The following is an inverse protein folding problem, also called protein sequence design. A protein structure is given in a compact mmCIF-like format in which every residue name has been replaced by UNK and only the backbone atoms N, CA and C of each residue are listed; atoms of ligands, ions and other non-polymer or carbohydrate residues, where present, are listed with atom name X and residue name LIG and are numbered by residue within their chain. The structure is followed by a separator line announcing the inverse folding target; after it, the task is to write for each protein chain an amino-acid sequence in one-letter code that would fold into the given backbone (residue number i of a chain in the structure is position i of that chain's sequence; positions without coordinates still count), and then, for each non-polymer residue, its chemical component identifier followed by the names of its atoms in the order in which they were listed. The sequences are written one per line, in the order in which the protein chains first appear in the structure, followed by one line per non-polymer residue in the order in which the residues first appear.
data_IF_136134239969
#
_entry.id   IF_136134239969
#
_cell.length_a   1.000
_cell.length_b   1.000
_cell.length_c   1.000
_cell.angle_alpha   90.00
_cell.angle_beta   90.00
_cell.angle_gamma   90.00
#
_symmetry.space_group_name_H-M   'P 1'
#
loop_
_entity.id
_entity.type
_entity.pdbx_description
1 polymer ?
#
# COMPACT_ATOMS: atom_id res chain seq x y z
N UNK A 1 30.35 24.67 8.67
CA UNK A 1 29.67 26.39 8.67
C UNK A 1 30.85 27.22 9.46
N UNK A 2 30.63 26.89 10.64
CA UNK A 2 31.42 28.06 11.59
C UNK A 2 32.92 28.39 11.62
N UNK A 3 33.38 27.22 11.10
CA UNK A 3 35.00 27.15 10.94
C UNK A 3 35.57 28.06 9.62
N UNK A 4 34.70 27.61 8.50
CA UNK A 4 34.58 28.18 7.65
C UNK A 4 34.00 29.74 7.45
N UNK A 5 33.47 30.24 8.28
CA UNK A 5 32.47 32.11 8.26
C UNK A 5 34.13 32.24 9.42
N UNK A 6 34.47 31.74 9.84
CA UNK A 6 35.94 32.03 10.83
C UNK A 6 37.14 32.36 9.80
N UNK A 7 36.98 31.92 9.03
CA UNK A 7 38.51 31.65 8.30
C UNK A 7 38.09 32.43 6.75
N UNK A 8 36.60 33.58 6.48
CA UNK A 8 36.23 33.78 5.44
C UNK A 8 36.35 32.76 4.07
N UNK A 9 35.95 31.45 3.89
CA UNK A 9 36.07 30.37 3.11
C UNK A 9 35.30 30.58 2.39
N UNK A 10 33.44 30.81 2.95
CA UNK A 10 32.50 30.59 2.84
C UNK A 10 32.05 30.48 1.01
N UNK A 11 32.17 31.64 0.82
CA UNK A 11 32.03 31.78 -0.52
C UNK A 11 32.97 30.78 -1.57
N UNK A 12 33.95 30.52 -1.47
CA UNK A 12 35.00 29.13 -1.88
C UNK A 12 34.37 27.93 -2.35
N UNK A 13 33.93 27.24 0.01
CA UNK A 13 33.34 26.17 -0.55
C UNK A 13 32.15 26.36 -0.95
N UNK A 14 31.12 26.92 -1.02
CA UNK A 14 30.14 27.22 -1.80
C UNK A 14 30.11 27.28 -3.41
N UNK A 15 31.49 27.73 -3.87
CA UNK A 15 31.35 27.86 -5.24
C UNK A 15 31.16 28.63 -5.90
N UNK A 16 31.08 29.86 -5.06
CA UNK A 16 30.44 31.11 -5.67
C UNK A 16 31.39 32.18 -6.19
N UNK A 17 32.78 31.92 -6.14
CA UNK A 17 34.45 31.74 -6.32
C UNK A 17 34.83 30.88 -7.02
N UNK A 18 35.05 31.54 -8.47
CA UNK A 18 35.75 29.90 -9.22
C UNK A 18 37.28 30.54 -9.75
N UNK A 19 37.92 29.54 -10.03
CA UNK A 19 39.48 30.20 -10.66
C UNK A 19 39.44 31.18 -11.38
N UNK A 20 38.48 30.38 -12.22
CA UNK A 20 38.11 31.54 -13.82
C UNK A 20 37.83 32.99 -13.72
N UNK A 21 37.03 33.13 -12.65
CA UNK A 21 36.42 34.89 -12.20
C UNK A 21 37.59 35.60 -11.57
N UNK A 22 39.16 35.07 -11.87
CA UNK A 22 39.84 35.61 -11.22
C UNK A 22 40.60 36.40 -12.16
N UNK A 23 41.20 37.70 -12.14
CA UNK A 23 41.92 38.42 -13.31
C UNK A 23 42.97 38.51 -12.92
N UNK A 24 43.96 37.76 -12.32
CA UNK A 24 45.00 37.86 -11.74
C UNK A 24 45.87 36.78 -11.02
N UNK A 25 47.34 36.14 -11.64
CA UNK A 25 48.29 35.26 -10.95
C UNK A 25 47.98 35.01 -9.77
N UNK A 26 47.99 36.20 -9.07
CA UNK A 26 48.16 36.13 -7.29
C UNK A 26 46.84 36.13 -6.30
N UNK A 27 46.12 36.31 -7.48
CA UNK A 27 44.76 35.73 -6.84
C UNK A 27 44.23 34.86 -6.88
N UNK A 28 44.90 33.59 -8.57
CA UNK A 28 44.75 32.44 -8.61
C UNK A 28 45.49 31.60 -7.22
N UNK A 29 46.74 31.91 -6.92
CA UNK A 29 47.93 31.51 -6.02
C UNK A 29 46.95 31.36 -4.62
N UNK A 30 46.41 32.44 -4.48
CA UNK A 30 45.41 32.50 -3.00
C UNK A 30 44.36 31.51 -3.15
N UNK A 31 44.05 31.21 -4.16
CA UNK A 31 42.62 30.77 -4.37
C UNK A 31 42.96 29.74 -4.09
N UNK A 32 43.99 28.81 -4.48
CA UNK A 32 44.85 27.28 -4.32
C UNK A 32 45.19 27.13 -3.20
N UNK A 33 45.49 27.84 -2.69
CA UNK A 33 45.93 27.76 -1.29
C UNK A 33 44.82 27.47 -0.01
N UNK A 34 43.61 28.65 -0.52
CA UNK A 34 42.08 28.09 0.22
C UNK A 34 41.36 26.99 -0.09
N UNK A 35 41.58 26.72 -1.39
CA UNK A 35 41.18 25.51 -1.49
C UNK A 35 41.96 24.06 -1.01
N UNK A 36 43.28 24.41 -0.72
CA UNK A 36 44.35 23.37 -0.08
C UNK A 36 43.68 23.20 1.66
N UNK A 37 43.67 24.54 2.37
CA UNK A 37 42.84 25.14 3.54
C UNK A 37 41.36 24.73 3.72
N UNK A 38 40.57 24.26 2.75
CA UNK A 38 39.51 24.01 2.83
C UNK A 38 39.57 22.27 2.84
N UNK A 39 40.37 21.29 2.22
CA UNK A 39 40.61 20.24 2.13
C UNK A 39 41.16 19.43 3.07
N UNK A 40 42.51 20.64 4.05
CA UNK A 40 42.93 20.12 5.42
C UNK A 40 41.36 20.48 6.15
N UNK A 41 41.33 20.94 6.50
CA UNK A 41 39.63 21.25 7.77
C UNK A 41 39.03 20.19 7.19
N UNK A 42 38.60 20.15 6.69
CA UNK A 42 37.58 18.59 5.88
C UNK A 42 38.18 17.39 6.18
N UNK A 43 39.47 17.01 6.17
CA UNK A 43 40.13 16.01 6.28
C UNK A 43 40.45 15.74 7.66
N UNK A 44 40.57 16.75 8.38
CA UNK A 44 40.96 16.70 9.71
C UNK A 44 39.52 16.31 10.55
N UNK A 45 38.69 16.72 10.07
CA UNK A 45 37.29 16.79 11.00
C UNK A 45 36.60 15.98 11.16
N UNK A 46 36.55 14.96 10.04
CA UNK A 46 35.73 13.71 9.44
C UNK A 46 36.22 12.29 10.07
N UNK A 47 35.06 11.74 10.29
CA UNK A 47 35.34 10.00 10.37
C UNK A 47 36.41 9.36 9.23
N UNK A 48 37.32 7.98 9.57
CA UNK A 48 37.91 7.90 8.63
C UNK A 48 37.21 7.25 7.22
N UNK A 49 36.09 6.75 7.49
CA UNK A 49 34.87 5.87 6.65
C UNK A 49 34.52 7.25 5.85
N UNK A 50 34.04 8.14 6.63
CA UNK A 50 33.67 9.72 5.67
C UNK A 50 34.62 10.21 4.87
N UNK A 51 35.76 10.09 5.35
CA UNK A 51 37.28 10.84 4.53
C UNK A 51 37.50 9.80 3.35
N UNK A 52 37.34 8.54 3.23
CA UNK A 52 37.68 8.19 2.49
C UNK A 52 36.51 7.92 1.02
N UNK A 53 35.77 8.46 1.78
CA UNK A 53 34.78 8.93 0.40
C UNK A 53 34.67 9.95 -0.33
N UNK A 54 35.18 11.03 0.19
CA UNK A 54 35.61 11.92 -0.69
C UNK A 54 36.99 12.59 -0.58
N UNK A 55 38.04 12.30 -0.43
CA UNK A 55 39.26 11.99 -0.38
C UNK A 55 40.27 11.54 -2.03
N UNK A 56 39.15 11.43 -2.82
CA UNK A 56 39.37 11.78 -4.02
C UNK A 56 39.51 12.73 -5.22
N UNK A 57 39.08 13.71 -4.38
CA UNK A 57 38.17 15.18 -5.04
C UNK A 57 39.39 16.08 -4.91
N UNK A 58 40.21 16.68 -6.11
CA UNK A 58 40.91 17.88 -6.35
C UNK A 58 40.78 18.82 -5.43
N UNK A 59 39.68 19.50 -5.03
CA UNK A 59 39.18 21.02 -4.46
C UNK A 59 38.64 20.75 -3.23
N UNK A 60 38.76 21.52 -2.62
CA UNK A 60 38.51 21.69 -1.30
C UNK A 60 36.49 21.97 -1.84
N UNK A 61 36.26 22.19 -2.62
CA UNK A 61 34.97 23.16 -3.16
C UNK A 61 34.01 21.65 -3.80
N UNK A 62 34.73 20.66 -4.33
CA UNK A 62 34.26 19.13 -4.62
C UNK A 62 34.17 18.44 -3.73
N UNK A 63 35.32 18.37 -2.42
CA UNK A 63 35.47 17.63 -1.30
C UNK A 63 34.02 18.26 -0.68
N UNK A 64 33.85 19.15 -0.23
CA UNK A 64 32.65 19.98 0.49
C UNK A 64 31.36 19.46 -0.61
N UNK A 65 31.15 19.78 -1.47
CA UNK A 65 29.62 19.55 -2.68
C UNK A 65 29.72 18.11 -1.86
N UNK A 66 30.57 16.90 -2.35
CA UNK A 66 30.48 15.68 -2.19
C UNK A 66 29.77 15.10 -0.51
N UNK A 67 30.72 15.91 0.44
CA UNK A 67 30.23 15.64 1.54
C UNK A 67 28.44 16.10 1.93
N UNK A 68 27.99 16.99 1.20
CA UNK A 68 26.75 18.22 1.27
C UNK A 68 26.00 16.50 1.13
N UNK A 69 26.32 16.44 -0.47
CA UNK A 69 25.53 14.64 -1.15
C UNK A 69 25.51 13.64 -0.22
N UNK A 70 26.42 13.55 0.58
CA UNK A 70 26.57 12.37 1.19
C UNK A 70 25.64 12.63 2.86
N UNK A 71 25.55 13.39 3.25
CA UNK A 71 24.92 14.06 4.17
C UNK A 71 23.34 14.10 3.94
N UNK A 72 23.06 14.84 2.79
CA UNK A 72 21.77 15.07 2.65
C UNK A 72 20.88 13.60 1.66
N UNK A 73 22.00 13.11 1.00
CA UNK A 73 21.60 11.76 0.48
C UNK A 73 20.88 10.50 1.29
N UNK A 74 22.27 10.68 2.54
CA UNK A 74 21.59 9.53 3.57
C UNK A 74 20.84 9.85 4.94
N UNK A 75 20.45 11.28 5.00
CA UNK A 75 19.25 11.77 5.86
C UNK A 75 18.15 11.36 4.83
N UNK A 76 17.80 11.81 3.71
CA UNK A 76 16.88 11.61 3.01
C UNK A 76 16.43 9.27 3.00
N UNK A 77 17.42 9.16 2.27
CA UNK A 77 17.49 7.86 2.76
C UNK A 77 17.22 7.25 3.63
N UNK A 78 17.73 7.08 4.65
CA UNK A 78 16.84 7.35 5.99
C UNK A 78 15.58 7.36 6.29
N UNK A 79 15.13 8.39 5.99
CA UNK A 79 13.64 8.89 5.97
C UNK A 79 12.59 8.25 5.01
N UNK A 80 13.17 8.06 3.70
CA UNK A 80 12.49 7.08 2.92
C UNK A 80 12.14 5.97 3.35
N UNK A 81 13.67 5.13 3.73
CA UNK A 81 13.58 3.60 4.17
C UNK A 81 12.45 3.72 5.49
N UNK A 82 12.64 4.48 6.51
CA UNK A 82 11.99 4.79 7.62
C UNK A 82 10.23 4.89 7.29
N UNK A 83 9.97 5.86 6.30
CA UNK A 83 8.74 6.03 5.61
C UNK A 83 8.39 4.81 4.74
N UNK A 84 8.38 3.76 4.04
CA UNK A 84 8.28 2.86 3.41
C UNK A 84 8.23 1.88 4.50
N UNK A 85 8.93 1.61 5.43
CA UNK A 85 8.55 1.01 7.15
C UNK A 85 7.65 1.10 7.42
N UNK A 86 7.26 2.12 7.68
CA UNK A 86 6.09 2.85 8.27
C UNK A 86 4.51 2.40 7.57
N UNK A 87 4.59 2.17 5.91
CA UNK A 87 3.58 2.12 4.91
C UNK A 87 3.23 0.94 4.74
N UNK A 88 4.45 -0.41 4.93
CA UNK A 88 4.31 -1.79 4.95
C UNK A 88 3.74 -1.99 6.18
N UNK A 89 4.15 -1.29 7.30
CA UNK A 89 3.22 -1.54 8.85
C UNK A 89 2.16 -1.19 8.28
N UNK A 90 1.65 -0.21 7.93
CA UNK A 90 0.00 0.20 7.84
C UNK A 90 -0.67 -0.70 6.73
N UNK A 91 0.13 -1.13 6.12
CA UNK A 91 -0.19 -2.15 5.09
C UNK A 91 -0.47 -3.32 5.73
N UNK A 92 0.28 -3.82 6.53
CA UNK A 92 0.13 -5.26 7.12
C UNK A 92 -1.30 -5.23 8.05
N UNK A 93 -1.01 -3.82 9.27
CA UNK A 93 -2.57 -3.70 10.40
C UNK A 93 -3.56 -3.44 9.89
N UNK A 94 -3.96 -2.99 8.87
CA UNK A 94 -5.04 -2.44 8.04
C UNK A 94 -6.02 -3.79 8.00
N UNK A 95 -7.24 -3.23 8.36
CA UNK A 95 -8.49 -4.34 8.29
C UNK A 95 -9.13 -3.89 7.77
N UNK A 96 -10.12 -4.30 7.14
CA UNK A 96 -11.22 -3.51 6.11
C UNK A 96 -12.63 -4.29 7.75
N UNK A 97 -13.53 -3.79 8.05
CA UNK A 97 -14.06 -3.74 9.36
C UNK A 97 -15.31 -4.24 8.71
N UNK A 98 -16.34 -5.10 9.65
CA UNK A 98 -16.99 -5.75 9.50
C UNK A 98 -18.61 -5.22 9.01
N UNK A 99 -19.01 -4.84 7.56
CA UNK A 99 -20.10 -3.88 7.13
C UNK A 99 -19.35 -2.77 6.67
N UNK A 100 -18.29 -2.72 6.61
CA UNK A 100 -17.11 -1.22 6.15
C UNK A 100 -17.15 -1.03 4.59
N UNK A 101 -16.93 0.32 4.12
CA UNK A 101 -16.89 0.20 2.63
C UNK A 101 -15.47 -0.06 2.30
N UNK A 102 -15.88 -1.61 1.15
CA UNK A 102 -15.10 -1.90 0.49
C UNK A 102 -13.50 -0.90 -0.34
N UNK A 103 -14.63 -0.18 -1.18
CA UNK A 103 -13.61 0.45 -1.99
C UNK A 103 -13.25 1.55 -1.31
N UNK A 104 -13.42 1.96 -0.13
CA UNK A 104 -13.12 2.96 0.71
C UNK A 104 -11.96 2.24 1.12
N UNK A 105 -11.75 1.24 1.59
CA UNK A 105 -10.69 0.48 2.08
C UNK A 105 -9.68 -0.32 0.87
N UNK A 106 -9.93 -0.63 -0.07
CA UNK A 106 -9.01 -0.67 -1.17
C UNK A 106 -8.23 0.76 -1.74
N UNK A 107 -9.82 1.70 -1.68
CA UNK A 107 -8.89 2.72 -2.47
C UNK A 107 -7.65 3.26 -1.42
N UNK A 108 -7.76 2.98 0.02
CA UNK A 108 -7.00 3.25 0.89
C UNK A 108 -5.23 2.85 1.01
N UNK A 109 -5.75 1.35 0.74
CA UNK A 109 -4.28 0.05 0.51
C UNK A 109 -3.54 0.58 -1.25
N UNK A 110 -4.55 0.93 -2.04
CA UNK A 110 -3.56 1.27 -3.24
C UNK A 110 -2.74 2.74 -3.18
N UNK A 111 -3.41 3.57 -2.69
CA UNK A 111 -2.73 4.79 -2.04
C UNK A 111 -1.41 4.77 -1.39
N UNK A 112 -1.51 3.78 -0.80
CA UNK A 112 -0.52 3.38 0.36
C UNK A 112 0.87 2.43 -0.56
N UNK A 113 0.22 1.84 -1.64
CA UNK A 113 1.22 1.15 -2.65
C UNK A 113 1.29 1.98 -3.67
N UNK A 114 0.89 3.26 -4.22
CA UNK A 114 1.34 4.47 -4.57
C UNK A 114 2.11 4.84 -4.51
N UNK A 115 2.29 5.22 -2.73
CA UNK A 115 2.91 6.37 -1.47
C UNK A 115 4.49 5.34 -1.85
N UNK A 116 4.33 4.26 -1.73
CA UNK A 116 5.99 3.27 -1.79
C UNK A 116 6.58 3.37 -2.58
N UNK A 117 5.81 3.33 -3.78
CA UNK A 117 6.69 3.20 -5.42
C UNK A 117 7.05 4.80 -5.55
N UNK A 118 6.50 5.71 -4.86
CA UNK A 118 6.90 7.58 -5.00
C UNK A 118 8.34 7.00 -4.44
N UNK A 119 8.69 6.57 -3.47
CA UNK A 119 9.68 6.42 -2.75
C UNK A 119 10.81 5.54 -3.03
N UNK A 120 10.32 5.13 -4.30
CA UNK A 120 11.58 4.10 -4.87
C UNK A 120 11.61 2.82 -4.01
N UNK A 121 10.62 2.34 -3.16
CA UNK A 121 11.02 0.88 -2.74
C UNK A 121 10.34 0.23 -3.76
N UNK A 122 10.61 -0.94 -4.34
CA UNK A 122 10.06 -2.26 -4.91
C UNK A 122 8.90 -2.47 -3.95
N UNK A 123 7.92 -2.74 -3.82
CA UNK A 123 6.59 -3.48 -3.65
C UNK A 123 6.16 -4.72 -4.88
N UNK A 124 6.15 -6.02 -4.49
CA UNK A 124 6.17 -7.05 -5.36
C UNK A 124 4.33 -7.18 -4.89
N UNK A 125 3.80 -7.33 -6.57
CA UNK A 125 2.49 -7.02 -6.13
C UNK A 125 1.63 -8.76 -6.08
N UNK A 126 2.58 -9.97 -5.78
CA UNK A 126 2.22 -11.41 -5.01
C UNK A 126 1.90 -10.61 -3.12
N UNK A 127 3.25 -9.32 -2.60
CA UNK A 127 2.97 -9.29 -1.20
C UNK A 127 1.69 -7.93 -1.16
N UNK A 128 1.76 -7.54 -2.27
CA UNK A 128 0.41 -6.42 -2.06
C UNK A 128 -1.21 -7.87 -2.17
N UNK A 129 -1.26 -8.34 -3.02
CA UNK A 129 -2.22 -9.28 -3.32
C UNK A 129 -2.58 -10.08 -1.68
N UNK A 130 -1.47 -10.55 -1.14
CA UNK A 130 -1.30 -11.35 -0.01
C UNK A 130 -2.10 -10.50 1.61
N UNK A 131 -1.53 -8.94 1.25
CA UNK A 131 -1.59 -7.94 2.66
C UNK A 131 -3.78 -7.64 2.23
N UNK A 132 -3.74 -7.62 0.76
CA UNK A 132 -5.12 -7.39 0.69
C UNK A 132 -6.16 -7.98 0.78
N UNK A 133 -6.05 -9.51 0.29
CA UNK A 133 -6.84 -10.84 1.47
C UNK A 133 -6.28 -11.05 2.71
N UNK A 134 -5.40 -10.49 3.55
CA UNK A 134 -5.29 -10.42 4.98
C UNK A 134 -6.03 -9.62 5.69
N UNK A 135 -6.23 -8.35 5.05
CA UNK A 135 -6.99 -7.41 4.96
C UNK A 135 -8.88 -7.75 5.20
N UNK A 136 -8.75 -8.42 5.11
CA UNK A 136 -10.66 -8.84 4.47
C UNK A 136 -11.07 -9.70 5.90
N UNK A 137 -12.36 -9.47 6.04
CA UNK A 137 -12.84 -10.03 7.67
C UNK A 137 -12.81 -11.62 7.37
N UNK A 138 -13.49 -12.24 8.28
CA UNK A 138 -13.38 -13.49 8.37
C UNK A 138 -14.99 -13.65 8.02
N UNK A 139 -15.43 -13.93 6.53
CA UNK A 139 -16.78 -13.90 6.29
C UNK A 139 -16.49 -14.41 4.99
N UNK A 140 -18.01 -15.64 5.45
CA UNK A 140 -17.88 -17.03 4.16
C UNK A 140 -17.75 -16.01 2.93
N UNK A 141 -18.23 -15.41 2.31
CA UNK A 141 -17.88 -14.68 1.09
C UNK A 141 -16.36 -14.05 0.79
N UNK A 142 -15.99 -13.74 1.67
CA UNK A 142 -14.39 -13.57 1.76
C UNK A 142 -13.33 -14.56 1.90
N UNK A 143 -13.54 -15.47 2.77
CA UNK A 143 -12.96 -16.47 2.93
C UNK A 143 -12.96 -17.27 1.58
N UNK A 144 -14.17 -17.68 1.14
CA UNK A 144 -14.10 -18.68 -0.07
C UNK A 144 -13.77 -18.03 -1.38
N UNK A 145 -13.66 -16.94 -1.39
CA UNK A 145 -12.57 -16.01 -1.95
C UNK A 145 -10.93 -15.92 -1.80
N UNK A 146 -10.85 -15.92 -0.59
CA UNK A 146 -8.98 -16.38 -0.38
C UNK A 146 -8.55 -17.56 -1.06
N UNK A 147 -9.77 -18.60 -0.51
CA UNK A 147 -9.37 -20.13 -0.65
C UNK A 147 -9.30 -20.48 -2.53
N UNK A 148 -10.15 -19.47 -3.31
CA UNK A 148 -10.07 -19.25 -4.55
C UNK A 148 -9.02 -18.80 -5.25
N UNK A 149 -8.32 -17.40 -4.66
CA UNK A 149 -7.42 -16.78 -4.65
C UNK A 149 -6.09 -17.45 -4.64
N UNK A 150 -5.63 -18.19 -3.67
CA UNK A 150 -4.30 -19.17 -3.12
C UNK A 150 -4.51 -19.98 -3.84
N UNK A 151 -5.71 -21.30 -4.12
CA UNK A 151 -5.53 -22.00 -4.71
C UNK A 151 -5.71 -22.90 -6.04
N UNK A 152 -6.70 -22.06 -6.69
CA UNK A 152 -6.66 -21.66 -8.17
C UNK A 152 -5.30 -21.78 -8.90
N UNK A 153 -5.14 -22.93 -9.13
CA UNK A 153 -4.00 -23.57 -10.38
C UNK A 153 -4.09 -22.81 -11.42
N UNK A 154 -4.97 -21.76 -12.01
CA UNK A 154 -5.35 -21.99 -13.58
C UNK A 154 -4.60 -20.65 -14.17
N UNK A 155 -3.32 -20.92 -14.24
CA UNK A 155 -2.25 -19.89 -14.87
C UNK A 155 -2.31 -18.52 -15.18
N UNK A 156 -2.91 -17.79 -14.56
CA UNK A 156 -3.57 -16.02 -14.26
C UNK A 156 -2.67 -15.86 -13.05
N UNK A 157 -1.60 -14.92 -13.18
CA UNK A 157 -0.82 -14.35 -12.77
C UNK A 157 -2.40 -13.21 -12.22
N UNK A 158 -1.93 -13.40 -10.74
CA UNK A 158 -3.42 -12.83 -9.68
C UNK A 158 -2.56 -11.32 -9.39
N UNK A 159 -2.73 -10.32 -10.49
CA UNK A 159 -2.30 -8.96 -9.40
C UNK A 159 -3.23 -8.45 -8.67
N UNK A 160 -3.00 -7.34 -7.88
CA UNK A 160 -4.02 -6.47 -7.20
C UNK A 160 -5.06 -6.10 -7.88
N UNK A 161 -5.05 -5.68 -9.22
CA UNK A 161 -6.27 -5.16 -9.66
C UNK A 161 -7.12 -6.02 -9.85
N UNK A 162 -6.81 -7.25 -10.12
CA UNK A 162 -7.96 -8.43 -10.22
C UNK A 162 -8.31 -8.70 -8.95
N UNK A 163 -6.82 -8.67 -7.80
CA UNK A 163 -8.05 -9.03 -6.61
C UNK A 163 -8.83 -7.83 -6.02
N UNK A 164 -8.67 -6.81 -6.36
CA UNK A 164 -9.74 -5.79 -6.09
C UNK A 164 -11.03 -5.88 -6.87
N UNK A 165 -11.09 -6.43 -7.87
CA UNK A 165 -12.51 -7.07 -8.53
C UNK A 165 -13.18 -8.03 -8.06
N UNK A 166 -12.41 -9.10 -7.91
CA UNK A 166 -12.68 -10.09 -6.77
C UNK A 166 -13.57 -10.38 -5.52
N UNK A 167 -12.85 -8.92 -5.05
CA UNK A 167 -13.30 -8.18 -3.41
C UNK A 167 -14.35 -7.91 -3.88
N UNK A 168 -14.45 -6.84 -4.87
CA UNK A 168 -15.93 -6.34 -5.04
C UNK A 168 -17.21 -7.22 -5.33
N UNK A 169 -16.82 -8.24 -6.00
CA UNK A 169 -17.76 -9.32 -6.56
C UNK A 169 -18.18 -10.51 -4.96
N UNK A 170 -17.07 -10.57 -4.13
CA UNK A 170 -17.37 -10.62 -3.11
C UNK A 170 -18.40 -10.19 -2.45
N UNK A 171 -18.57 -8.91 -2.01
CA UNK A 171 -18.98 -7.52 -1.11
C UNK A 171 -20.29 -7.67 -2.00
N UNK A 172 -20.34 -7.50 -3.47
CA UNK A 172 -21.99 -7.74 -4.15
C UNK A 172 -22.66 -8.65 -3.59
N UNK A 173 -22.00 -9.89 -3.49
CA UNK A 173 -22.56 -11.27 -3.06
C UNK A 173 -23.44 -11.14 -1.96
N UNK A 174 -21.70 -10.94 -1.04
CA UNK A 174 -22.41 -10.98 0.30
C UNK A 174 -23.73 -9.58 0.97
N UNK A 175 -23.48 -8.60 0.30
CA UNK A 175 -24.92 -7.56 0.37
C UNK A 175 -26.05 -7.94 -0.04
N UNK A 176 -26.16 -8.96 -1.05
CA UNK A 176 -27.24 -9.08 -1.79
C UNK A 176 -28.03 -10.63 -0.61
N UNK A 177 -27.03 -11.05 -0.48
CA UNK A 177 -27.69 -12.45 0.61
C UNK A 177 -28.37 -11.74 2.19
N UNK A 178 -27.61 -10.44 2.70
CA UNK A 178 -28.06 -9.48 3.32
C UNK A 178 -29.48 -9.36 3.00
N UNK A 179 -29.65 -8.49 1.50
CA UNK A 179 -30.98 -8.12 1.49
C UNK A 179 -31.93 -9.16 1.33
N UNK A 180 -31.39 -10.34 1.19
CA UNK A 180 -32.90 -11.14 1.00
C UNK A 180 -32.92 -11.95 2.47
N UNK A 181 -31.97 -11.84 3.54
CA UNK A 181 -32.17 -12.42 4.88
C UNK A 181 -33.11 -11.13 5.70
N UNK A 182 -32.82 -9.80 5.63
CA UNK A 182 -33.62 -8.60 5.79
C UNK A 182 -35.37 -8.50 5.74
N UNK A 183 -35.54 -8.99 4.30
CA UNK A 183 -37.15 -9.26 3.94
C UNK A 183 -37.47 -10.05 4.11
N UNK A 184 -37.28 -10.72 5.47
CA UNK A 184 -38.14 -12.06 6.07
C UNK A 184 -38.58 -12.17 7.08
N UNK A 185 -39.60 -11.65 7.55
CA UNK A 185 -40.71 -11.31 8.53
C UNK A 185 -41.58 -10.73 8.27
N UNK A 186 -42.68 -11.64 8.29
CA UNK A 186 -44.53 -11.24 8.35
C UNK A 186 -45.71 -11.26 7.48
N UNK A 187 -45.50 -12.09 6.81
CA UNK A 187 -46.49 -12.92 6.27
C UNK A 187 -47.08 -13.51 6.80
N UNK A 188 -48.13 -12.55 7.61
CA UNK A 188 -49.07 -12.61 8.25
C UNK A 188 -50.28 -13.94 7.79
N UNK A 189 -50.24 -15.40 7.33
CA UNK A 189 -51.17 -16.41 7.39
C UNK A 189 -51.77 -16.41 8.56
N UNK A 190 -53.03 -15.06 8.60
CA UNK A 190 -54.09 -15.33 9.36
C UNK A 190 -54.26 -17.09 9.11
N UNK A 191 -54.81 -17.82 10.06
CA UNK A 191 -55.61 -19.21 9.81
C UNK A 191 -56.76 -18.54 10.14
N UNK A 192 -57.59 -18.61 9.35
CA UNK A 192 -59.30 -18.53 9.75
C UNK A 192 -60.02 -19.06 9.34
N UNK A 193 -60.07 -20.08 10.67
CA UNK A 193 -61.46 -20.85 11.28
C UNK A 193 -63.27 -19.95 10.56
N UNK A 194 -63.79 -20.18 9.83
CA UNK A 194 -64.83 -20.11 9.57
C UNK A 194 -65.59 -21.09 8.60
N UNK A 195 -66.62 -22.04 9.09
CA UNK A 195 -67.22 -23.04 8.93
C UNK A 195 -68.46 -22.75 7.81
N UNK A 196 -68.27 -24.22 7.41
CA UNK A 196 -69.96 -24.70 7.11
C UNK A 196 -70.95 -23.92 6.65
N UNK A 197 -71.17 -23.79 4.99
CA UNK A 197 -72.68 -23.80 4.53
C UNK A 197 -72.53 -24.73 3.66
N UNK A 198 -73.38 -25.87 3.08
CA UNK A 198 -73.33 -26.47 1.69
C UNK A 198 -74.05 -25.79 1.19
N UNK A 199 -74.44 -26.40 0.15
CA UNK A 199 -75.06 -26.79 -1.29
C UNK A 199 -74.79 -27.78 -2.37
N UNK A 200 -74.86 -29.01 -2.29
CA UNK A 200 -75.78 -30.15 -3.14
C UNK A 200 -75.22 -30.18 -4.70
N UNK A 201 -75.29 -30.80 -5.31
CA UNK A 201 -75.37 -31.67 -6.44
C UNK A 201 -75.08 -31.42 -7.67
N UNK A 202 -74.18 -32.68 -8.45
CA UNK A 202 -74.74 -34.11 -8.68
C UNK A 202 -73.59 -34.28 -9.84
N UNK A 203 -73.72 -35.60 -9.06
CA UNK A 203 -73.57 -37.23 -9.89
C UNK A 203 -72.99 -37.14 -10.76
N UNK A 204 -72.24 -38.76 -11.06
CA UNK A 204 -72.18 -39.42 -11.77
C UNK A 204 -70.26 -40.11 -12.74
N UNK A 205 -70.07 -40.94 -12.46
CA UNK A 205 -70.34 -42.26 -12.36
C UNK A 205 -69.34 -43.20 -12.51
N UNK A 206 -69.13 -44.35 -11.95
CA UNK A 206 -68.21 -45.70 -12.04
C UNK A 206 -67.36 -46.01 -11.02
N UNK A 207 -67.37 -46.96 -10.26
CA UNK A 207 -67.36 -48.48 -10.17
C UNK A 207 -65.90 -48.56 -10.91
N UNK A 208 -65.21 -49.61 -10.55
CA UNK A 208 -65.31 -50.65 -8.93
C UNK A 208 -64.56 -50.97 -9.12
N UNK A 209 -64.27 -51.60 -7.63
CA UNK A 209 -62.60 -51.77 -6.63
C UNK A 209 -63.71 -53.38 -6.42
N UNK A 210 -62.86 -54.46 -6.76
CA UNK A 210 -63.30 -55.77 -6.54
C UNK A 210 -62.37 -55.93 -4.57
N UNK A 211 -63.41 -56.27 -3.44
CA UNK A 211 -63.15 -57.67 -2.68
C UNK A 211 -63.96 -57.93 -1.79
N UNK A 212 -64.70 -59.21 -1.75
CA UNK A 212 -64.33 -59.92 -1.47
C UNK A 212 -64.27 -60.39 0.11
N UNK A 213 -65.34 -61.19 0.50
CA UNK A 213 -65.68 -62.22 1.22
C UNK A 213 -66.02 -62.08 2.83
N UNK A 214 -66.91 -62.78 2.84
CA UNK A 214 -67.31 -63.55 3.97
C UNK A 214 -69.03 -63.64 3.95
N UNK A 215 -68.94 -64.96 4.37
CA UNK A 215 -68.47 -65.90 5.00
C UNK A 215 -68.45 -67.35 4.61
#
# INVERSE_FOLDING_TARGET
MIVFRKKKLVEIVEGNITRSSLTSAVAEDDFDEMQLTIMHIIGMSLPADIFHQVRDKTTGTDMWKALCVIYESRANQTTMTHRAESIRHELEVIKLLPGGDVNKHLSKMFNLRTELLSLNYQFDDVAMVEMMLNSLPHQYEFESLKSGVRYNSAENIITPERTRELIRVADSRRKAYQAKSGTGQRGNQKIGATGAAGSKVKTGNGEDQQRGGHV
#
